data_IF_288516166049
#
_entry.id   IF_288516166049
#
_cell.length_a   1.000
_cell.length_b   1.000
_cell.length_c   1.000
_cell.angle_alpha   90.00
_cell.angle_beta   90.00
_cell.angle_gamma   90.00
#
_symmetry.space_group_name_H-M   'P 1'
#
loop_
_entity.id
_entity.type
_entity.pdbx_description
1 polymer ?
#
# COMPACT_ATOMS: atom_id res chain seq x y z
N UNK A 1 11.16 -37.37 3.54
CA UNK A 1 10.50 -36.56 2.27
C UNK A 1 10.98 -35.29 2.58
N UNK A 2 12.70 -34.93 2.33
CA UNK A 2 13.29 -33.64 2.97
C UNK A 2 13.22 -31.98 2.04
N UNK A 3 12.25 -32.66 0.82
CA UNK A 3 12.32 -31.08 0.38
C UNK A 3 11.70 -31.73 -1.09
N UNK A 4 10.22 -30.74 -1.21
CA UNK A 4 9.96 -30.50 -2.79
C UNK A 4 9.88 -29.39 -2.82
N UNK A 5 10.20 -29.70 -4.50
CA UNK A 5 10.56 -28.61 -5.22
C UNK A 5 9.18 -28.65 -6.71
N UNK A 6 8.97 -27.56 -6.97
CA UNK A 6 7.58 -27.21 -7.49
C UNK A 6 8.06 -26.26 -8.55
N UNK A 7 8.24 -26.82 -10.81
CA UNK A 7 8.71 -26.14 -11.25
C UNK A 7 7.38 -26.06 -12.25
N UNK A 8 7.11 -24.61 -13.15
CA UNK A 8 6.61 -24.51 -14.09
C UNK A 8 7.09 -25.04 -15.64
N UNK A 9 6.55 -25.75 -16.38
CA UNK A 9 7.26 -26.17 -17.91
C UNK A 9 6.06 -26.13 -18.93
N UNK A 10 6.44 -26.07 -19.82
CA UNK A 10 5.44 -26.20 -21.37
C UNK A 10 4.36 -27.16 -20.24
N UNK A 11 3.26 -26.53 -20.73
CA UNK A 11 1.64 -27.97 -20.19
C UNK A 11 1.43 -28.24 -19.00
N UNK A 12 2.04 -27.64 -17.88
CA UNK A 12 1.58 -27.05 -16.74
C UNK A 12 2.61 -26.88 -15.60
N UNK A 13 2.51 -27.36 -14.31
CA UNK A 13 3.39 -27.60 -13.11
C UNK A 13 4.05 -29.15 -12.68
N UNK A 14 4.83 -29.31 -12.22
CA UNK A 14 5.71 -30.48 -12.00
C UNK A 14 6.22 -30.16 -10.47
N UNK A 15 6.34 -31.61 -9.85
CA UNK A 15 7.00 -31.37 -8.67
C UNK A 15 8.22 -32.50 -8.85
N UNK A 16 9.06 -32.26 -7.83
CA UNK A 16 10.49 -33.14 -7.47
C UNK A 16 10.82 -33.39 -6.26
N UNK A 17 10.60 -34.37 -5.64
CA UNK A 17 10.23 -34.72 -4.32
C UNK A 17 11.94 -35.98 -3.91
N UNK A 18 12.49 -35.44 -2.68
CA UNK A 18 13.61 -35.97 -2.99
C UNK A 18 13.36 -37.19 -1.07
N UNK A 19 13.10 -38.41 -1.76
CA UNK A 19 12.93 -38.87 -0.55
C UNK A 19 14.14 -39.53 0.27
N UNK A 20 13.84 -39.80 1.65
CA UNK A 20 15.18 -39.99 2.49
C UNK A 20 16.23 -41.16 2.51
N UNK A 21 15.87 -41.94 1.19
CA UNK A 21 16.66 -42.99 0.69
C UNK A 21 17.11 -42.69 -0.44
N UNK A 22 17.81 -41.04 -0.74
CA UNK A 22 18.38 -40.53 -1.92
C UNK A 22 17.68 -40.77 -3.36
N UNK A 23 16.31 -41.20 -3.10
CA UNK A 23 15.51 -41.67 -4.62
C UNK A 23 14.91 -39.97 -5.25
N UNK A 24 14.79 -39.67 -6.07
CA UNK A 24 13.76 -38.54 -6.83
C UNK A 24 12.08 -39.29 -6.85
N UNK A 25 11.18 -39.06 -6.52
CA UNK A 25 9.65 -39.08 -7.51
C UNK A 25 9.39 -37.38 -7.80
N UNK A 26 9.10 -38.02 -8.95
CA UNK A 26 8.26 -36.67 -9.86
C UNK A 26 7.21 -37.24 -10.35
N UNK A 27 6.10 -35.75 -10.60
CA UNK A 27 5.00 -36.30 -11.16
C UNK A 27 4.72 -35.13 -11.53
N UNK A 28 3.06 -34.97 -12.19
CA UNK A 28 2.47 -33.98 -12.59
C UNK A 28 1.31 -33.39 -11.74
N UNK A 29 1.06 -32.24 -11.44
CA UNK A 29 -0.10 -32.47 -10.36
C UNK A 29 -1.35 -32.29 -11.16
N UNK A 30 -2.42 -33.24 -11.16
CA UNK A 30 -3.93 -33.62 -11.59
C UNK A 30 -4.37 -32.41 -11.90
N UNK A 31 -5.37 -32.47 -12.95
CA UNK A 31 -6.42 -30.71 -13.40
C UNK A 31 -6.61 -30.04 -12.73
N UNK A 32 -7.19 -30.24 -11.51
CA UNK A 32 -7.56 -29.54 -10.86
C UNK A 32 -6.59 -29.00 -9.92
N UNK A 33 -5.81 -29.22 -9.15
CA UNK A 33 -4.46 -28.66 -8.77
C UNK A 33 -3.78 -27.66 -9.77
N UNK A 34 -3.55 -28.20 -11.06
CA UNK A 34 -2.79 -27.53 -12.03
C UNK A 34 -3.64 -26.28 -12.41
N UNK A 35 -4.67 -26.14 -12.48
CA UNK A 35 -5.78 -25.06 -12.55
C UNK A 35 -6.18 -23.82 -11.53
N UNK A 36 -5.60 -24.47 -10.26
CA UNK A 36 -5.60 -23.55 -9.14
C UNK A 36 -4.10 -23.18 -9.21
N UNK A 37 -2.89 -23.21 -9.64
CA UNK A 37 -1.55 -23.20 -9.31
C UNK A 37 -1.74 -22.16 -11.03
N UNK A 38 -2.04 -22.55 -11.80
CA UNK A 38 -2.14 -21.76 -12.98
C UNK A 38 -2.86 -20.52 -12.80
N UNK A 39 -3.61 -20.29 -11.37
CA UNK A 39 -4.85 -18.95 -11.61
C UNK A 39 -3.71 -18.53 -10.70
N UNK A 40 -3.46 -19.27 -9.33
CA UNK A 40 -2.17 -18.23 -8.65
C UNK A 40 -0.97 -17.37 -9.66
N UNK A 41 -0.57 -18.39 -10.09
CA UNK A 41 0.08 -18.22 -11.32
C UNK A 41 0.00 -16.67 -11.86
N UNK A 42 -0.98 -16.65 -12.31
CA UNK A 42 -1.92 -15.34 -13.11
C UNK A 42 -2.00 -14.55 -12.22
N UNK A 43 -2.38 -14.74 -10.97
CA UNK A 43 -2.71 -13.73 -10.03
C UNK A 43 -1.19 -12.78 -9.31
N UNK A 44 -0.30 -14.00 -9.87
CA UNK A 44 0.85 -13.23 -8.79
C UNK A 44 1.23 -12.19 -10.56
N UNK A 45 0.83 -12.45 -11.30
CA UNK A 45 2.13 -11.97 -12.32
C UNK A 45 1.35 -10.37 -12.50
N UNK A 46 -0.29 -10.62 -12.20
CA UNK A 46 -1.54 -9.60 -12.28
C UNK A 46 -0.97 -8.22 -11.29
N UNK A 47 -0.14 -8.56 -10.34
CA UNK A 47 -0.02 -8.08 -8.94
C UNK A 47 1.65 -7.13 -9.53
N UNK A 48 1.00 -5.34 -9.26
CA UNK A 48 2.35 -4.96 -10.00
C UNK A 48 2.76 -4.25 -8.87
N UNK A 49 4.39 -4.35 -8.65
CA UNK A 49 5.26 -3.89 -7.72
C UNK A 49 4.72 -2.75 -6.96
N UNK A 50 5.85 -2.45 -5.93
CA UNK A 50 5.72 -1.27 -5.21
C UNK A 50 6.29 0.04 -6.20
N UNK A 51 7.31 -0.46 -6.99
CA UNK A 51 8.03 0.14 -7.94
C UNK A 51 7.47 0.81 -8.91
N UNK A 52 6.93 -0.01 -9.54
CA UNK A 52 5.69 -0.58 -10.96
C UNK A 52 4.38 1.02 -10.60
N UNK A 53 4.31 0.62 -9.59
CA UNK A 53 3.10 1.43 -9.65
C UNK A 53 3.09 2.77 -8.91
N UNK A 54 4.73 3.20 -8.14
CA UNK A 54 5.05 4.15 -8.12
C UNK A 54 5.52 4.68 -9.49
N UNK A 55 6.29 3.89 -9.96
CA UNK A 55 6.39 4.80 -11.62
C UNK A 55 5.28 5.63 -12.55
N UNK A 56 4.10 4.43 -12.65
CA UNK A 56 2.96 4.63 -13.19
C UNK A 56 2.12 5.61 -12.29
N UNK A 57 2.10 6.27 -11.43
CA UNK A 57 1.48 7.10 -10.79
C UNK A 57 2.50 8.70 -10.90
N UNK A 58 3.90 8.08 -11.17
CA UNK A 58 4.44 9.34 -11.78
C UNK A 58 4.13 9.66 -12.82
N UNK A 59 4.80 9.14 -13.78
CA UNK A 59 4.35 9.14 -14.99
C UNK A 59 2.83 10.02 -15.54
N UNK A 60 1.96 9.11 -15.13
CA UNK A 60 0.39 9.19 -15.18
C UNK A 60 0.20 11.18 -14.92
N UNK A 61 0.86 11.53 -14.00
CA UNK A 61 1.00 13.24 -13.06
C UNK A 61 1.98 13.78 -13.95
N UNK A 62 2.73 13.57 -14.34
CA UNK A 62 3.66 14.24 -14.98
C UNK A 62 3.26 14.50 -16.46
N UNK A 63 2.18 13.90 -17.07
CA UNK A 63 1.76 13.77 -18.61
C UNK A 63 0.61 14.88 -18.10
N UNK A 64 -0.40 15.00 -17.47
CA UNK A 64 -1.38 15.65 -16.97
C UNK A 64 -1.08 17.52 -16.67
N UNK A 65 0.52 17.33 -16.13
CA UNK A 65 1.15 18.07 -15.75
C UNK A 65 1.85 19.27 -17.02
N UNK A 66 2.11 18.08 -17.54
CA UNK A 66 2.65 18.65 -19.21
C UNK A 66 1.32 19.07 -19.93
N UNK A 67 -0.23 18.79 -19.69
CA UNK A 67 -1.45 19.02 -20.18
C UNK A 67 -1.79 20.43 -19.47
N UNK A 68 -1.41 21.13 -18.45
CA UNK A 68 -1.76 21.95 -18.38
C UNK A 68 -2.98 22.33 -17.49
N UNK A 69 -3.52 21.10 -17.04
CA UNK A 69 -5.00 20.50 -16.50
C UNK A 69 -4.63 19.62 -15.07
N UNK A 70 -4.03 20.38 -14.01
CA UNK A 70 -3.50 19.92 -13.05
C UNK A 70 -4.36 20.10 -11.19
N UNK A 71 -5.42 19.27 -11.37
CA UNK A 71 -5.98 19.34 -10.13
C UNK A 71 -5.51 19.07 -8.89
N UNK A 72 -5.91 19.24 -7.66
CA UNK A 72 -5.57 18.94 -6.39
C UNK A 72 -5.81 17.83 -6.25
N UNK A 73 -6.65 16.90 -6.70
CA UNK A 73 -7.13 15.73 -6.48
C UNK A 73 -6.08 14.34 -7.22
N UNK A 74 -5.60 14.95 -8.51
CA UNK A 74 -4.32 14.81 -8.74
C UNK A 74 -3.44 14.75 -8.03
N UNK A 75 -2.69 16.34 -7.98
CA UNK A 75 -1.60 15.94 -6.77
C UNK A 75 -1.98 15.30 -5.40
N UNK A 76 -2.91 14.71 -4.94
CA UNK A 76 -3.41 13.74 -3.79
C UNK A 76 -2.19 12.42 -4.02
N UNK A 77 -2.64 11.81 -5.27
CA UNK A 77 -2.30 10.59 -5.22
C UNK A 77 -0.93 10.59 -5.91
N UNK A 78 -0.37 11.77 -5.92
CA UNK A 78 1.25 11.67 -6.40
C UNK A 78 2.46 11.70 -4.82
N UNK A 79 1.60 12.87 -4.24
CA UNK A 79 2.24 13.27 -3.13
C UNK A 79 2.05 12.24 -2.09
N UNK A 80 0.84 11.03 -2.13
CA UNK A 80 0.95 10.23 -0.70
C UNK A 80 1.82 9.23 -1.12
N UNK A 81 2.33 9.06 -2.12
CA UNK A 81 3.51 7.81 -2.65
C UNK A 81 4.79 8.55 -2.80
N UNK A 82 5.10 9.78 -3.43
CA UNK A 82 6.28 10.17 -3.83
C UNK A 82 6.63 11.06 -2.63
N UNK A 83 6.05 12.10 -1.52
CA UNK A 83 6.61 12.88 -1.15
C UNK A 83 5.96 12.71 0.23
N UNK A 84 6.56 11.57 1.24
CA UNK A 84 6.35 11.17 2.41
C UNK A 84 7.13 12.71 3.25
N UNK A 85 6.47 12.74 4.09
CA UNK A 85 7.42 13.85 5.46
C UNK A 85 8.30 12.53 6.22
N UNK A 86 9.22 13.30 6.64
CA UNK A 86 10.54 12.76 7.20
C UNK A 86 11.22 13.41 7.49
N UNK A 87 11.69 13.35 9.41
CA UNK A 87 12.44 13.80 10.01
C UNK A 87 13.72 14.11 9.69
N UNK A 88 14.54 15.44 9.73
CA UNK A 88 15.82 15.95 9.61
C UNK A 88 15.74 16.45 7.93
N UNK A 89 15.17 16.24 7.41
CA UNK A 89 14.90 16.88 6.02
C UNK A 89 14.57 18.47 5.88
N UNK A 90 15.24 19.03 4.61
CA UNK A 90 14.94 20.40 5.06
C UNK A 90 13.58 20.56 3.63
N UNK A 91 12.38 21.73 4.05
CA UNK A 91 11.59 21.44 3.44
C UNK A 91 11.51 23.14 2.76
N UNK A 92 11.16 23.31 1.95
CA UNK A 92 10.74 25.00 0.93
C UNK A 92 9.61 25.26 1.34
N UNK A 93 9.01 26.49 1.34
CA UNK A 93 8.39 27.21 0.95
C UNK A 93 7.37 26.75 0.17
N UNK A 94 5.90 26.13 -0.08
CA UNK A 94 5.18 25.67 -0.92
C UNK A 94 5.46 23.97 -1.03
N UNK A 95 6.18 23.23 -0.45
CA UNK A 95 6.62 21.59 -0.58
C UNK A 95 5.36 20.88 -0.33
N UNK A 96 4.89 20.23 -0.74
CA UNK A 96 3.62 19.18 -0.74
C UNK A 96 4.33 17.59 -0.27
N UNK A 97 4.16 17.38 0.73
CA UNK A 97 4.15 16.16 1.66
C UNK A 97 3.17 15.46 2.62
N UNK A 98 3.57 14.71 2.16
CA UNK A 98 2.25 13.47 3.28
C UNK A 98 2.56 12.67 4.50
N UNK A 99 1.57 12.74 5.47
CA UNK A 99 1.65 12.31 6.82
C UNK A 99 0.68 11.99 7.41
N UNK A 100 0.78 10.73 8.02
CA UNK A 100 -0.34 10.03 8.54
C UNK A 100 -1.65 9.85 7.52
N UNK A 101 -1.40 10.33 6.38
CA UNK A 101 -2.16 9.83 5.20
C UNK A 101 -2.85 11.21 4.77
N UNK A 102 -2.47 12.03 5.06
CA UNK A 102 -3.06 13.95 4.96
C UNK A 102 -1.46 14.18 4.17
N UNK A 103 -2.33 15.42 3.20
CA UNK A 103 -1.54 15.83 2.58
C UNK A 103 -1.09 17.34 3.36
N UNK A 104 0.22 18.12 3.35
CA UNK A 104 0.53 19.37 4.26
C UNK A 104 1.28 19.65 2.85
N UNK A 105 0.78 21.09 3.34
CA UNK A 105 1.77 22.25 2.27
C UNK A 105 3.11 22.87 2.73
N UNK A 106 3.93 23.06 2.80
CA UNK A 106 4.75 24.01 3.78
C UNK A 106 4.45 25.27 3.84
N UNK A 107 4.62 25.95 4.82
CA UNK A 107 3.47 27.41 4.89
C UNK A 107 5.27 28.23 4.68
N UNK A 108 6.54 27.72 5.04
CA UNK A 108 7.52 28.81 5.11
C UNK A 108 8.71 27.50 5.31
N UNK A 109 9.89 28.11 4.92
CA UNK A 109 11.27 27.61 4.63
C UNK A 109 11.73 26.65 6.36
N UNK A 110 11.45 25.43 6.12
CA UNK A 110 11.91 24.84 7.73
C UNK A 110 12.52 23.25 7.70
N UNK A 111 13.24 23.30 8.58
CA UNK A 111 13.67 22.03 9.16
C UNK A 111 13.18 20.92 9.83
N UNK A 112 12.57 19.94 9.63
CA UNK A 112 11.55 18.72 9.95
C UNK A 112 12.33 18.42 11.19
N UNK A 113 11.32 18.31 12.59
CA UNK A 113 12.12 17.55 13.36
C UNK A 113 10.72 16.91 14.09
N UNK A 114 11.32 15.91 15.54
CA UNK A 114 9.94 15.24 15.89
C UNK A 114 8.74 16.35 16.86
N UNK A 115 9.59 17.84 16.57
CA UNK A 115 8.41 18.47 17.24
C UNK A 115 7.76 19.68 16.10
N UNK A 116 8.08 19.45 14.99
CA UNK A 116 7.85 20.25 14.02
C UNK A 116 6.47 19.33 12.91
N UNK A 117 6.26 17.87 13.64
CA UNK A 117 5.53 16.99 12.84
C UNK A 117 3.79 17.65 11.94
N UNK A 118 4.06 17.42 10.83
CA UNK A 118 2.97 17.96 9.73
C UNK A 118 1.07 18.15 11.01
N UNK A 119 1.01 17.43 12.22
CA UNK A 119 -0.21 16.84 12.48
C UNK A 119 -0.17 17.28 13.48
N UNK A 120 0.63 17.80 14.52
CA UNK A 120 1.11 18.79 15.46
C UNK A 120 1.14 19.93 15.38
N UNK A 121 1.36 20.69 13.86
CA UNK A 121 1.77 21.33 13.91
C UNK A 121 0.59 22.52 14.08
N UNK A 122 0.56 23.92 14.85
CA UNK A 122 -0.63 24.71 15.14
C UNK A 122 -0.81 25.61 13.86
N UNK A 123 -0.27 25.33 12.82
CA UNK A 123 -0.49 26.21 11.59
C UNK A 123 0.88 26.63 10.72
N UNK A 124 1.62 26.57 11.91
CA UNK A 124 3.06 27.92 11.60
C UNK A 124 4.41 27.30 10.60
N UNK A 125 4.16 26.23 10.55
CA UNK A 125 4.92 25.25 9.46
C UNK A 125 4.04 24.88 8.25
N UNK A 126 3.13 24.47 8.68
CA UNK A 126 2.50 23.28 7.75
C UNK A 126 0.82 23.40 7.88
N UNK A 127 0.75 23.85 6.52
CA UNK A 127 -0.80 23.73 5.86
C UNK A 127 -1.46 22.32 5.64
N UNK A 128 -2.27 21.64 6.05
CA UNK A 128 -3.18 21.02 5.86
C UNK A 128 -4.24 21.26 4.39
N UNK A 129 -4.12 20.34 3.54
CA UNK A 129 -4.55 20.91 1.99
C UNK A 129 -5.30 19.84 1.89
N UNK A 130 -6.11 18.60 2.57
CA UNK A 130 -6.98 17.77 2.51
C UNK A 130 -7.79 19.14 2.33
N UNK A 131 -8.77 19.27 1.34
CA UNK A 131 -9.99 19.33 1.03
C UNK A 131 -10.66 18.40 1.25
N UNK A 132 -12.02 18.84 2.71
CA UNK A 132 -12.98 17.93 3.03
C UNK A 132 -13.20 16.64 4.40
N UNK A 133 -13.41 17.25 5.03
CA UNK A 133 -14.13 15.99 6.00
C UNK A 133 -13.65 14.46 5.69
N UNK A 134 -12.00 14.07 5.59
CA UNK A 134 -11.95 12.78 5.78
C UNK A 134 -12.34 11.89 7.39
N UNK A 135 -13.09 11.45 7.23
CA UNK A 135 -13.97 10.98 8.76
C UNK A 135 -12.88 9.91 9.71
N UNK A 136 -11.80 9.07 8.02
CA UNK A 136 -11.09 8.41 8.52
C UNK A 136 -9.82 8.63 8.36
N UNK A 137 -8.92 8.39 8.69
CA UNK A 137 -6.77 8.25 8.70
C UNK A 137 -7.02 7.02 7.85
N UNK A 138 -5.76 7.57 7.08
CA UNK A 138 -5.24 6.15 6.20
C UNK A 138 -4.86 4.75 7.35
N UNK A 139 -5.01 3.72 6.90
CA UNK A 139 -4.44 2.98 7.99
C UNK A 139 -3.09 2.27 8.14
N UNK A 140 -3.18 2.20 9.19
CA UNK A 140 -1.63 2.06 10.56
C UNK A 140 -1.64 1.10 11.01
N UNK A 141 -0.55 0.28 10.21
CA UNK A 141 0.06 -1.22 11.18
C UNK A 141 -0.12 -1.44 12.64
N UNK A 142 0.57 0.05 12.86
CA UNK A 142 1.19 -0.45 14.08
C UNK A 142 -0.09 0.14 14.95
N UNK A 143 -1.17 0.53 14.95
CA UNK A 143 -2.38 1.26 15.66
C UNK A 143 -3.11 -0.30 15.68
N UNK A 144 -3.40 -0.37 17.10
CA UNK A 144 -4.77 -1.60 17.20
C UNK A 144 -5.62 -0.33 17.35
N UNK A 145 -6.66 -1.19 16.52
CA UNK A 145 -8.08 -0.47 16.23
C UNK A 145 -9.52 -0.86 17.37
N UNK A 146 -10.09 -0.44 17.61
CA UNK A 146 -11.33 -1.30 18.53
C UNK A 146 -12.49 -0.54 17.42
N UNK A 147 -13.45 -1.75 17.87
CA UNK A 147 -14.62 -1.85 16.89
C UNK A 147 -15.52 -0.77 16.76
N UNK A 148 -16.03 -0.18 15.94
CA UNK A 148 -16.79 0.91 15.30
C UNK A 148 -15.02 2.12 14.95
N UNK A 149 -14.44 1.47 15.52
CA UNK A 149 -12.97 2.82 14.57
C UNK A 149 -13.19 2.38 13.13
N UNK A 150 -12.39 3.30 12.42
CA UNK A 150 -12.19 3.13 10.93
C UNK A 150 -11.19 3.66 10.40
N UNK A 151 -10.17 3.12 8.86
CA UNK A 151 -9.48 4.02 8.99
C UNK A 151 -9.63 4.03 6.84
N UNK A 152 -8.96 4.76 6.26
CA UNK A 152 -8.77 4.53 4.74
C UNK A 152 -7.72 3.42 4.37
N UNK A 153 -8.08 2.76 3.41
CA UNK A 153 -7.35 1.65 2.92
C UNK A 153 -7.74 1.48 1.12
N UNK A 154 -7.02 1.74 0.60
CA UNK A 154 -6.64 1.40 -1.05
C UNK A 154 -8.37 2.44 -1.09
N UNK A 155 -7.78 3.83 -0.56
CA UNK A 155 -8.98 4.89 -1.68
C UNK A 155 -10.75 4.77 -0.93
N UNK A 156 -11.07 3.13 -0.65
CA UNK A 156 -12.06 3.17 0.70
C UNK A 156 -12.23 2.91 1.75
N UNK A 157 -12.98 3.53 2.44
CA UNK A 157 -13.53 3.58 4.05
C UNK A 157 -13.75 2.12 4.49
N UNK A 158 -13.10 1.95 5.74
CA UNK A 158 -13.23 0.89 6.34
C UNK A 158 -13.50 1.03 7.86
N UNK A 159 -14.24 0.30 8.60
CA UNK A 159 -14.98 0.14 10.15
C UNK A 159 -14.71 -1.22 10.55
N UNK A 160 -13.84 -0.80 12.06
CA UNK A 160 -13.29 -2.27 12.34
C UNK A 160 -14.85 -2.76 12.76
N UNK A 161 -15.26 -4.08 12.38
CA UNK A 161 -16.62 -4.89 13.33
C UNK A 161 -16.34 -5.97 14.06
N UNK A 162 -15.19 -6.46 14.73
CA UNK A 162 -14.49 -7.11 15.82
C UNK A 162 -14.04 -6.50 16.90
N UNK A 163 -14.15 -6.87 17.58
CA UNK A 163 -13.45 -5.95 19.15
C UNK A 163 -12.54 -5.39 19.22
N UNK A 164 -11.28 -5.87 18.80
CA UNK A 164 -10.03 -5.34 18.26
C UNK A 164 -9.21 -5.81 17.44
N UNK A 165 -8.29 -5.45 16.80
CA UNK A 165 -7.47 -5.43 15.98
C UNK A 165 -6.50 -5.11 15.19
N UNK A 166 -4.88 -5.85 15.50
CA UNK A 166 -3.98 -5.06 14.57
C UNK A 166 -3.06 -5.09 13.74
N UNK A 167 -2.04 -4.65 13.24
CA UNK A 167 -1.08 -5.46 12.00
C UNK A 167 -1.93 -5.70 11.15
N UNK A 168 -3.33 -6.22 11.27
CA UNK A 168 -4.08 -7.13 9.76
C UNK A 168 -5.52 -5.64 8.89
N UNK A 169 -4.75 -5.60 7.85
CA UNK A 169 -5.18 -4.65 7.13
C UNK A 169 -7.01 -4.44 6.49
N UNK A 170 -7.71 -4.03 5.91
CA UNK A 170 -8.90 -4.31 5.41
C UNK A 170 -9.01 -5.71 4.40
N UNK A 171 -7.66 -5.33 4.06
CA UNK A 171 -7.30 -6.34 2.35
C UNK A 171 -6.55 -7.99 3.06
N UNK A 172 -5.75 -7.62 4.52
CA UNK A 172 -5.42 -8.72 5.19
C UNK A 172 -6.45 -9.63 5.88
N UNK A 173 -7.65 -9.30 6.32
CA UNK A 173 -8.37 -9.44 7.10
C UNK A 173 -10.17 -8.88 6.46
N UNK A 174 -10.19 -8.84 5.59
CA UNK A 174 -11.80 -8.67 5.19
C UNK A 174 -13.09 -8.81 5.75
N UNK A 175 -13.27 -10.25 6.44
CA UNK A 175 -14.06 -10.14 7.69
C UNK A 175 -14.17 -9.87 8.38
N UNK A 176 -13.10 -8.88 9.33
CA UNK A 176 -12.86 -8.03 10.50
C UNK A 176 -13.55 -6.70 10.02
N UNK A 177 -13.23 -6.12 8.94
CA UNK A 177 -13.31 -4.94 8.39
C UNK A 177 -15.03 -4.90 7.39
N UNK A 178 -15.60 -3.47 7.28
CA UNK A 178 -16.82 -3.57 7.05
C UNK A 178 -16.35 -1.98 5.85
N UNK A 179 -16.99 -2.08 4.42
CA UNK A 179 -16.53 -0.81 3.78
C UNK A 179 -17.81 -0.01 3.93
N UNK A 180 -17.42 1.43 3.67
CA UNK A 180 -18.55 2.22 4.68
C UNK A 180 -18.50 3.61 4.01
#
# INVERSE_FOLDING_TARGET
>A
MKNIKIFRKEGGFYFEALKDNGFYVRGDFKNDIAVFLENVSKFIESVESKEEVKKRIIDNHFKKALDGDVSLDDLKEAVLFVSKWSVNKDYKSGDLVSYGGRIYKALKDNKSSYETLPAIDDGSLWQKLDADNKKYELYNHEKRYKKGEGCSFNGKNYQLIVDSLEGESPFASPASWKEV
#
